data_IF_519686865100
#
_entry.id   IF_519686865100
#
_cell.length_a   1.000
_cell.length_b   1.000
_cell.length_c   1.000
_cell.angle_alpha   90.00
_cell.angle_beta   90.00
_cell.angle_gamma   90.00
#
_symmetry.space_group_name_H-M   'P 1'
#
loop_
_entity.id
_entity.type
_entity.pdbx_description
1 polymer ?
#
# COMPACT_ATOMS: atom_id res chain seq x y z
N UNK A 1 -11.22 6.85 -18.10
CA UNK A 1 -10.83 7.24 -16.99
C UNK A 1 -10.56 9.23 -17.21
N UNK A 2 -10.12 9.77 -16.43
CA UNK A 2 -10.34 11.65 -16.89
C UNK A 2 -8.99 11.78 -16.01
N UNK A 3 -8.04 12.04 -16.16
CA UNK A 3 -6.96 12.60 -15.97
C UNK A 3 -7.00 14.12 -15.42
N UNK A 4 -6.85 14.63 -13.90
CA UNK A 4 -6.72 15.79 -13.55
C UNK A 4 -5.73 16.92 -14.43
N UNK A 5 -4.58 16.09 -14.55
CA UNK A 5 -2.85 16.75 -15.11
C UNK A 5 -2.28 17.42 -13.80
N UNK A 6 -2.94 16.70 -12.48
CA UNK A 6 -1.92 16.87 -11.56
C UNK A 6 -1.16 15.46 -11.01
N UNK A 7 0.23 15.72 -10.69
CA UNK A 7 1.51 14.96 -10.73
C UNK A 7 0.76 14.46 -9.20
N UNK A 8 0.80 13.22 -9.17
CA UNK A 8 0.15 12.42 -7.47
C UNK A 8 1.26 13.23 -6.30
N UNK A 9 2.19 12.98 -6.48
CA UNK A 9 3.63 13.28 -5.57
C UNK A 9 3.55 14.43 -5.23
N UNK A 10 3.27 15.46 -5.88
CA UNK A 10 3.04 16.94 -5.72
C UNK A 10 1.81 17.13 -4.95
N UNK A 11 0.44 16.75 -5.46
CA UNK A 11 -0.63 16.18 -4.50
C UNK A 11 -0.95 15.94 -3.24
N UNK A 12 0.18 14.96 -3.32
CA UNK A 12 0.03 14.85 -1.79
C UNK A 12 1.16 15.40 -1.23
N UNK A 13 2.11 16.30 -1.26
CA UNK A 13 2.53 16.98 -0.81
C UNK A 13 1.84 18.00 -0.10
N UNK A 14 0.66 18.48 -1.18
CA UNK A 14 0.13 19.56 -1.03
C UNK A 14 -0.85 19.29 -0.08
N UNK A 15 -1.68 18.14 0.42
CA UNK A 15 -2.59 17.49 1.08
C UNK A 15 -1.67 17.33 2.13
N UNK A 16 -0.70 17.28 2.63
CA UNK A 16 -0.18 17.00 3.88
C UNK A 16 -0.25 18.40 4.28
N UNK A 17 0.25 19.23 3.79
CA UNK A 17 0.51 20.82 3.77
C UNK A 17 -1.08 21.56 4.10
N UNK A 18 -2.04 20.70 3.55
CA UNK A 18 -3.16 21.42 3.95
C UNK A 18 -3.44 20.49 5.45
N UNK A 19 -2.89 19.63 5.74
CA UNK A 19 -3.14 19.10 7.05
C UNK A 19 -3.83 17.48 7.50
N UNK A 20 -3.57 16.90 5.90
CA UNK A 20 -3.58 15.50 5.82
C UNK A 20 -2.71 14.58 6.80
N UNK A 21 -3.15 14.11 7.51
CA UNK A 21 -2.73 13.05 8.93
C UNK A 21 -2.44 11.78 7.90
N UNK A 22 -2.76 11.25 7.28
CA UNK A 22 -2.48 10.10 6.45
C UNK A 22 -2.78 10.04 4.79
N UNK A 23 -1.91 9.05 4.22
CA UNK A 23 -2.47 9.25 2.74
C UNK A 23 -2.64 8.03 2.17
N UNK A 24 -3.80 7.26 1.72
CA UNK A 24 -4.28 6.51 1.14
C UNK A 24 -4.02 6.61 -0.59
N UNK A 25 -2.86 5.49 -0.83
CA UNK A 25 -2.49 5.69 -2.44
C UNK A 25 -2.87 4.95 -2.89
N UNK A 26 -3.82 4.70 -3.82
CA UNK A 26 -4.13 4.00 -4.71
C UNK A 26 -3.84 4.05 -5.76
N UNK A 27 -3.07 3.19 -6.84
CA UNK A 27 -2.35 3.02 -8.13
C UNK A 27 -3.53 2.44 -8.73
N UNK A 28 -4.24 3.09 -9.67
CA UNK A 28 -5.17 2.91 -10.46
C UNK A 28 -4.89 2.22 -11.83
N UNK A 29 -3.13 2.54 -11.87
CA UNK A 29 -2.60 1.41 -13.34
C UNK A 29 -2.49 -0.10 -12.27
N UNK A 30 -2.30 -0.24 -11.38
CA UNK A 30 -2.05 -1.63 -10.56
C UNK A 30 -3.64 -2.34 -10.06
N UNK A 31 -4.87 -1.25 -10.24
CA UNK A 31 -5.83 -1.53 -9.26
C UNK A 31 -6.46 -2.99 -10.53
N UNK A 32 -6.78 -3.64 -9.70
CA UNK A 32 -7.51 -5.19 -10.16
C UNK A 32 -6.18 -6.24 -11.01
N UNK A 33 -5.47 -5.61 -11.73
CA UNK A 33 -4.20 -6.51 -11.74
C UNK A 33 -3.94 -7.63 -11.75
N UNK A 34 -3.34 -7.48 -10.45
CA UNK A 34 -3.54 -8.80 -9.00
C UNK A 34 -1.48 -8.34 -9.87
N UNK A 35 -1.24 -7.93 -9.77
CA UNK A 35 0.46 -8.01 -10.06
C UNK A 35 1.34 -7.26 -9.40
N UNK A 36 0.78 -6.82 -7.95
CA UNK A 36 1.38 -6.09 -6.80
C UNK A 36 0.99 -4.68 -7.09
N UNK A 37 1.35 -4.23 -5.88
CA UNK A 37 1.45 -2.49 -5.86
C UNK A 37 2.65 -1.82 -6.71
N UNK A 38 2.57 -0.88 -6.98
CA UNK A 38 2.91 0.20 -7.55
C UNK A 38 4.15 0.66 -6.62
N UNK A 39 4.87 -0.41 -7.04
CA UNK A 39 6.40 0.14 -5.50
C UNK A 39 6.89 1.33 -6.44
N UNK A 40 7.27 1.58 -7.45
CA UNK A 40 7.86 3.18 -7.66
C UNK A 40 6.98 3.92 -7.07
N UNK A 41 6.25 4.14 -7.72
CA UNK A 41 4.78 5.61 -7.13
C UNK A 41 4.72 5.11 -5.32
N UNK A 42 4.69 4.44 -5.04
CA UNK A 42 4.36 4.15 -3.48
C UNK A 42 5.75 4.92 -2.68
N UNK A 43 7.49 4.29 -3.04
CA UNK A 43 8.21 4.84 -2.96
C UNK A 43 8.73 6.83 -3.17
N UNK A 44 7.95 7.14 -3.84
CA UNK A 44 8.02 8.13 -4.80
C UNK A 44 7.22 8.84 -3.70
N UNK A 45 5.86 8.27 -3.50
CA UNK A 45 5.19 9.36 -1.96
C UNK A 45 5.72 9.51 -1.08
N UNK A 46 5.91 7.89 -0.38
CA UNK A 46 6.94 8.27 0.59
C UNK A 46 8.04 8.46 1.52
N UNK A 47 8.74 9.13 0.54
CA UNK A 47 9.66 9.96 0.34
C UNK A 47 9.55 11.28 0.86
N UNK A 48 8.28 11.32 -0.23
CA UNK A 48 7.88 12.97 -0.32
C UNK A 48 6.81 13.98 0.53
N UNK A 49 6.54 12.62 1.73
CA UNK A 49 6.01 12.81 2.70
C UNK A 49 6.53 12.47 4.33
N UNK A 50 5.86 13.63 5.28
CA UNK A 50 6.29 12.81 6.28
C UNK A 50 5.29 12.20 7.15
N UNK A 51 3.91 12.31 6.56
CA UNK A 51 2.53 11.64 7.20
C UNK A 51 3.19 9.85 6.98
N UNK A 52 2.37 8.69 7.58
CA UNK A 52 2.07 7.42 7.25
C UNK A 52 1.64 7.65 5.88
N UNK A 53 1.59 6.47 4.88
CA UNK A 53 1.40 6.07 3.81
C UNK A 53 0.73 4.53 3.71
N UNK A 54 -0.46 4.32 2.90
CA UNK A 54 -1.18 2.86 2.74
C UNK A 54 -1.10 2.68 1.50
N UNK A 55 -0.15 1.81 1.23
CA UNK A 55 -0.09 1.64 -0.22
C UNK A 55 -1.56 0.74 -0.95
N UNK A 56 -2.39 0.89 -1.72
CA UNK A 56 -3.52 0.68 -2.49
C UNK A 56 -3.41 -0.21 -3.52
N UNK A 57 -4.09 -1.03 -3.88
CA UNK A 57 -4.47 -1.51 -5.57
C UNK A 57 -3.18 -2.44 -5.76
N UNK A 58 -3.99 -3.87 -6.81
CA UNK A 58 -2.98 -4.97 -7.47
C UNK A 58 -2.40 -5.82 -6.58
N UNK A 59 -2.75 -5.84 -5.71
CA UNK A 59 -2.27 -7.20 -4.57
C UNK A 59 -3.46 -8.28 -4.86
N UNK A 60 -2.36 -9.02 -5.58
CA UNK A 60 -2.67 -10.51 -5.14
C UNK A 60 -2.20 -11.88 -5.43
N UNK A 61 -0.60 -11.46 -4.27
CA UNK A 61 -0.23 -12.49 -3.76
C UNK A 61 0.43 -11.75 -2.05
N UNK A 62 0.52 -12.73 -0.74
CA UNK A 62 1.24 -12.24 -0.01
C UNK A 62 2.48 -11.42 -0.11
N UNK A 63 3.54 -11.85 -0.60
CA UNK A 63 4.37 -11.32 -1.25
C UNK A 63 4.27 -9.65 -1.58
N UNK A 64 3.45 -9.48 -2.31
CA UNK A 64 3.01 -8.07 -3.04
C UNK A 64 2.76 -7.03 -1.94
N UNK A 65 2.04 -7.87 -0.59
CA UNK A 65 1.92 -7.14 0.69
C UNK A 65 3.06 -6.44 1.32
N UNK A 66 4.50 -7.75 1.53
CA UNK A 66 5.69 -7.32 2.00
C UNK A 66 6.57 -6.10 1.09
N UNK A 67 6.00 -6.46 -0.29
CA UNK A 67 6.57 -5.39 -1.16
C UNK A 67 5.84 -3.86 -0.89
N UNK A 68 5.20 -3.83 -0.69
CA UNK A 68 4.34 -2.53 -0.37
C UNK A 68 5.49 -1.27 0.58
N UNK A 69 5.88 -2.31 1.48
CA UNK A 69 6.16 -1.72 2.99
C UNK A 69 8.05 -2.07 2.90
N UNK A 70 8.39 -3.05 2.06
CA UNK A 70 10.00 -3.31 1.93
C UNK A 70 10.28 -2.00 0.80
N UNK A 71 9.88 -1.98 -0.28
CA UNK A 71 10.36 -1.58 -1.67
C UNK A 71 9.66 -0.22 -2.07
N UNK A 72 8.26 -0.32 -1.31
CA UNK A 72 7.54 0.94 -1.38
C UNK A 72 7.33 2.01 -0.23
N UNK A 73 7.95 0.87 0.89
CA UNK A 73 8.01 2.25 2.10
C UNK A 73 6.60 2.77 2.89
N UNK A 74 5.68 1.96 2.59
CA UNK A 74 4.10 2.00 2.87
C UNK A 74 4.36 1.61 4.36
N UNK A 75 3.79 2.18 5.34
CA UNK A 75 3.77 2.45 6.82
C UNK A 75 2.80 1.29 6.94
N UNK A 76 1.50 1.03 5.84
CA UNK A 76 -0.03 -0.09 5.96
C UNK A 76 0.52 0.04 4.29
N UNK A 77 -1.02 -1.10 4.17
CA UNK A 77 -1.02 -1.97 3.01
C UNK A 77 -2.38 -2.39 3.47
N UNK A 78 -3.59 -1.98 1.94
CA UNK A 78 -4.54 -2.05 2.00
C UNK A 78 -4.55 -3.31 0.70
N UNK A 79 -5.81 -4.39 0.56
CA UNK A 79 -5.67 -5.49 0.14
C UNK A 79 -7.25 -5.46 0.25
N UNK A 80 -8.21 -6.18 -0.76
CA UNK A 80 -9.81 -6.49 -1.19
C UNK A 80 -9.35 -8.06 -1.41
N UNK A 81 -9.35 -7.92 -2.87
CA UNK A 81 -9.82 -9.17 -3.63
C UNK A 81 -9.26 -10.59 -2.91
N UNK A 82 -8.09 -10.15 -2.49
CA UNK A 82 -7.45 -11.60 -2.15
C UNK A 82 -8.17 -12.12 -0.32
N UNK A 83 -8.78 -11.31 -0.06
CA UNK A 83 -9.24 -11.50 1.30
C UNK A 83 -10.91 -11.97 1.22
N UNK A 84 -11.34 -11.28 0.20
CA UNK A 84 -13.02 -11.05 -0.28
C UNK A 84 -12.89 -12.40 -1.07
N UNK A 85 -12.40 -13.06 -1.26
CA UNK A 85 -12.68 -14.61 -2.21
C UNK A 85 -12.19 -15.45 -1.62
N UNK A 86 -11.33 -15.37 -0.12
CA UNK A 86 -11.19 -16.35 0.62
C UNK A 86 -9.86 -17.23 0.36
N UNK A 87 -8.73 -16.72 -0.84
CA UNK A 87 -7.50 -17.11 -1.41
C UNK A 87 -6.55 -17.01 0.03
N UNK A 88 -6.50 -15.80 0.75
CA UNK A 88 -5.53 -15.74 1.55
C UNK A 88 -6.59 -14.88 3.27
N UNK A 89 -5.89 -15.35 4.15
CA UNK A 89 -6.22 -14.73 5.44
C UNK A 89 -5.78 -13.33 5.76
N UNK A 90 -6.52 -12.62 6.77
CA UNK A 90 -5.57 -11.65 7.96
C UNK A 90 -4.24 -12.33 8.54
N UNK A 91 -4.35 -13.64 8.86
CA UNK A 91 -4.03 -13.66 9.75
C UNK A 91 -2.48 -15.12 8.89
N UNK A 92 -2.73 -15.28 7.91
CA UNK A 92 -2.09 -15.73 6.61
C UNK A 92 -0.90 -14.86 6.22
N UNK A 93 -1.71 -13.47 6.06
CA UNK A 93 -0.90 -12.27 5.71
C UNK A 93 0.11 -11.39 6.65
N UNK A 94 -0.66 -11.55 7.65
CA UNK A 94 0.66 -11.43 9.04
C UNK A 94 1.24 -12.15 9.37
N UNK A 95 1.45 -13.36 9.66
CA UNK A 95 2.16 -14.73 9.52
C UNK A 95 3.37 -14.27 8.46
N UNK A 96 2.89 -14.30 6.69
CA UNK A 96 3.74 -14.01 5.99
C UNK A 96 4.65 -12.46 5.97
N UNK A 97 4.27 -11.30 6.29
CA UNK A 97 4.66 -10.50 6.32
C UNK A 97 6.08 -10.37 7.70
N UNK A 98 5.57 -10.96 9.01
CA UNK A 98 6.40 -11.26 10.32
C UNK A 98 7.53 -11.93 9.48
N UNK A 99 7.26 -13.27 8.72
CA UNK A 99 8.33 -13.84 8.34
C UNK A 99 9.41 -13.22 7.44
N UNK A 100 8.94 -12.23 6.75
CA UNK A 100 10.13 -11.47 6.32
C UNK A 100 10.50 -10.02 6.56
N UNK A 101 10.70 -10.10 8.02
CA UNK A 101 11.07 -9.26 9.16
C UNK A 101 9.93 -8.24 9.32
N UNK A 102 9.02 -7.77 8.65
CA UNK A 102 8.00 -6.62 8.55
C UNK A 102 7.40 -7.28 10.15
N UNK A 103 7.40 -5.46 10.89
CA UNK A 103 6.82 -5.75 12.35
C UNK A 103 5.45 -5.62 11.94
N UNK A 104 4.73 -6.28 12.61
CA UNK A 104 2.79 -6.78 12.31
C UNK A 104 2.38 -6.42 14.11
N UNK A 105 0.95 -6.28 13.70
CA UNK A 105 0.48 -6.56 14.90
C UNK A 105 -0.04 -7.90 15.42
N UNK A 106 0.67 -8.64 16.37
CA UNK A 106 0.43 -10.29 16.88
C UNK A 106 -0.79 -10.56 16.55
N UNK A 107 -1.12 -11.67 15.91
CA UNK A 107 -2.66 -12.85 16.04
C UNK A 107 -2.95 -13.04 17.29
N UNK A 108 -3.96 -12.41 17.97
CA UNK A 108 -4.41 -13.36 19.54
C UNK A 108 -4.46 -14.75 19.29
N UNK A 109 -3.24 -15.07 20.21
CA UNK A 109 -3.86 -16.38 20.18
C UNK A 109 -4.78 -17.64 20.61
#
# INVERSE_FOLDING_TARGET
>A
RTPTGIDAVEWARRAVALGAGEILLTSMDRDGTRDGFDTALTRAVTSAVGVPVIASGGVGTLDHLADGVTEGGATGVLAASIFHFGEFTVSAAKQHMAARGIRVRPVPQ
#
